data_IF_659793206740
#
_entry.id   IF_659793206740
#
_cell.length_a   1.000
_cell.length_b   1.000
_cell.length_c   1.000
_cell.angle_alpha   90.00
_cell.angle_beta   90.00
_cell.angle_gamma   90.00
#
_symmetry.space_group_name_H-M   'P 1'
#
loop_
_entity.id
_entity.type
_entity.pdbx_description
1 polymer ?
#
# COMPACT_ATOMS: atom_id res chain seq x y z
N UNK A 1 13.08 5.62 20.05
CA UNK A 1 12.89 4.24 20.52
C UNK A 1 14.11 4.03 21.03
N UNK A 2 15.06 3.41 21.47
CA UNK A 2 16.01 2.57 21.45
C UNK A 2 15.76 1.23 21.06
N UNK A 3 16.14 0.67 20.10
CA UNK A 3 16.02 -0.11 19.53
C UNK A 3 16.89 -1.55 21.17
N UNK A 4 16.42 -2.50 21.34
CA UNK A 4 16.38 -3.31 22.48
C UNK A 4 17.07 -4.69 21.88
N UNK A 5 17.96 -4.69 21.46
CA UNK A 5 18.68 -5.78 20.88
C UNK A 5 19.00 -7.18 21.22
N UNK A 6 19.15 -7.18 22.96
CA UNK A 6 19.14 -8.21 23.71
C UNK A 6 17.33 -8.99 23.51
N UNK A 7 16.31 -8.15 23.25
CA UNK A 7 15.01 -9.39 23.74
C UNK A 7 14.94 -9.18 21.85
N UNK A 8 15.04 -8.13 20.68
CA UNK A 8 14.60 -8.51 19.87
C UNK A 8 15.59 -8.40 18.58
N UNK A 9 16.31 -9.57 18.51
CA UNK A 9 17.51 -9.34 17.95
C UNK A 9 17.52 -9.57 16.77
N UNK A 10 16.36 -9.75 15.87
CA UNK A 10 16.15 -9.64 14.39
C UNK A 10 15.39 -8.37 14.04
N UNK A 11 15.65 -7.17 15.13
CA UNK A 11 15.31 -5.74 14.62
C UNK A 11 16.13 -5.03 13.26
N UNK A 12 17.61 -5.35 13.86
CA UNK A 12 18.29 -4.73 12.69
C UNK A 12 18.23 -5.02 11.52
N UNK A 13 17.75 -6.41 11.14
CA UNK A 13 18.02 -7.29 9.67
C UNK A 13 16.55 -6.85 9.18
N UNK A 14 15.66 -6.99 9.99
CA UNK A 14 14.19 -6.35 9.39
C UNK A 14 14.45 -5.00 9.20
N UNK A 15 15.07 -4.12 9.77
CA UNK A 15 15.37 -2.71 9.49
C UNK A 15 15.53 -2.47 8.13
N UNK A 16 16.50 -3.11 8.03
CA UNK A 16 17.27 -3.26 6.70
C UNK A 16 16.36 -3.68 5.25
N UNK A 17 16.05 -4.70 5.85
CA UNK A 17 14.90 -5.73 4.85
C UNK A 17 13.47 -4.54 4.07
N UNK A 18 13.30 -3.54 5.34
CA UNK A 18 11.98 -3.02 5.33
C UNK A 18 12.67 -1.40 4.69
N UNK A 19 13.93 -1.06 4.89
CA UNK A 19 15.04 0.41 4.12
C UNK A 19 14.83 -0.39 2.83
N UNK A 20 14.95 -1.66 2.10
CA UNK A 20 15.08 -1.94 0.95
C UNK A 20 13.93 -1.77 -0.07
N UNK A 21 13.05 -1.42 0.83
CA UNK A 21 11.64 -1.45 0.16
C UNK A 21 11.36 0.42 -0.58
N UNK A 22 11.14 0.58 -1.77
CA UNK A 22 10.82 2.42 -1.78
C UNK A 22 9.56 2.81 -1.13
N UNK A 23 8.52 2.30 -1.48
CA UNK A 23 7.43 2.63 -0.68
C UNK A 23 7.40 2.70 0.73
N UNK A 24 8.26 2.01 1.76
CA UNK A 24 8.09 1.87 2.94
C UNK A 24 9.16 3.06 3.61
N UNK A 25 10.45 3.33 2.49
CA UNK A 25 11.07 4.66 2.38
C UNK A 25 10.23 6.02 2.51
N UNK A 26 9.17 5.87 1.24
CA UNK A 26 8.10 7.03 1.30
C UNK A 26 7.35 7.32 1.84
N UNK A 27 7.06 5.92 2.50
CA UNK A 27 5.86 5.83 3.48
C UNK A 27 6.54 6.44 5.46
N UNK A 28 7.71 6.42 5.16
CA UNK A 28 8.73 6.23 6.87
C UNK A 28 8.15 4.85 7.68
N UNK A 29 8.21 4.15 7.41
CA UNK A 29 7.68 2.62 7.85
C UNK A 29 8.71 2.95 8.73
N UNK A 30 8.70 2.24 10.08
CA UNK A 30 10.19 2.31 10.75
C UNK A 30 9.85 0.53 11.84
N UNK A 31 10.77 -0.46 12.46
CA UNK A 31 10.49 -1.65 12.82
C UNK A 31 10.84 -1.20 13.73
N UNK A 32 10.05 -1.69 14.97
CA UNK A 32 10.09 -1.26 16.44
C UNK A 32 10.69 -2.78 16.67
N UNK A 33 9.97 -3.85 16.45
CA UNK A 33 10.10 -5.21 17.20
C UNK A 33 10.42 -5.82 15.96
N UNK A 34 11.45 -6.91 15.98
CA UNK A 34 11.24 -8.15 15.11
C UNK A 34 12.07 -9.12 16.13
N UNK A 35 11.47 -10.51 16.35
CA UNK A 35 12.20 -11.82 16.62
C UNK A 35 11.64 -12.72 15.49
N UNK A 36 11.93 -14.11 16.11
CA UNK A 36 11.25 -14.96 15.33
C UNK A 36 9.99 -15.64 15.41
N UNK A 37 8.81 -14.86 16.35
CA UNK A 37 7.80 -15.23 16.85
C UNK A 37 6.75 -14.02 16.14
N UNK A 38 7.74 -12.62 16.19
CA UNK A 38 6.40 -11.53 15.36
C UNK A 38 7.56 -10.63 14.67
N UNK A 39 6.57 -9.75 13.84
CA UNK A 39 7.22 -8.23 13.53
C UNK A 39 6.42 -7.18 13.88
N UNK A 40 6.58 -6.15 14.58
CA UNK A 40 6.07 -4.53 14.88
C UNK A 40 6.81 -3.58 14.29
N UNK A 41 5.53 -3.01 13.26
CA UNK A 41 5.89 -1.79 12.53
C UNK A 41 5.06 -0.38 13.13
N UNK A 42 5.64 0.59 12.74
CA UNK A 42 5.18 1.32 12.88
C UNK A 42 4.93 2.53 11.81
N UNK A 43 3.62 2.81 11.04
CA UNK A 43 3.29 4.00 10.23
C UNK A 43 3.33 5.50 10.68
N UNK A 44 3.70 6.17 10.45
CA UNK A 44 3.50 7.43 11.17
C UNK A 44 2.16 8.00 10.44
N UNK A 45 1.68 9.26 10.78
CA UNK A 45 0.31 9.85 10.27
C UNK A 45 1.51 10.55 9.33
N UNK A 46 0.15 11.29 7.90
CA UNK A 46 1.12 12.01 6.94
C UNK A 46 -0.54 12.76 6.31
N UNK A 47 -0.39 13.42 5.56
CA UNK A 47 -1.70 14.14 4.81
C UNK A 47 -1.55 13.81 3.43
N UNK A 48 -0.27 12.92 2.86
CA UNK A 48 -0.62 12.15 1.83
C UNK A 48 -0.76 11.28 1.25
N UNK A 49 -1.10 10.19 2.63
CA UNK A 49 -1.89 9.44 3.17
C UNK A 49 -3.14 8.73 3.13
N UNK A 50 -4.01 9.95 3.02
CA UNK A 50 -5.65 9.98 3.39
C UNK A 50 -5.74 9.63 1.85
N UNK A 51 -6.91 9.15 2.69
CA UNK A 51 -8.06 8.32 1.41
C UNK A 51 -9.67 9.37 1.21
N UNK A 52 -9.83 9.72 2.80
CA UNK A 52 -11.06 10.24 2.78
C UNK A 52 -10.69 11.88 3.12
N UNK A 53 -10.45 13.10 1.90
CA UNK A 53 -9.92 14.26 3.06
C UNK A 53 -11.25 15.37 3.51
N UNK A 54 -12.27 14.62 3.76
CA UNK A 54 -13.19 15.34 4.59
C UNK A 54 -13.26 14.57 6.01
N UNK A 55 -12.50 13.58 6.08
CA UNK A 55 -12.36 13.29 7.45
C UNK A 55 -10.83 13.01 7.58
N UNK A 56 -10.16 13.49 6.84
CA UNK A 56 -8.55 13.11 7.35
C UNK A 56 -8.00 11.29 7.68
N UNK A 57 -8.90 10.64 7.68
CA UNK A 57 -8.74 9.25 7.63
C UNK A 57 -7.81 8.73 6.25
N UNK A 58 -6.89 7.57 7.04
CA UNK A 58 -5.89 7.21 6.40
C UNK A 58 -6.53 6.32 4.90
N UNK A 59 -6.20 5.73 3.51
CA UNK A 59 -6.90 5.23 2.85
C UNK A 59 -6.40 3.29 3.47
N UNK A 60 -7.18 2.68 3.41
CA UNK A 60 -7.25 1.16 3.70
C UNK A 60 -5.73 0.75 2.76
N UNK A 61 -5.65 1.13 1.35
CA UNK A 61 -4.38 0.69 0.75
C UNK A 61 -3.42 0.92 1.44
N UNK A 62 -3.00 1.82 2.46
CA UNK A 62 -1.82 2.43 3.20
C UNK A 62 -2.10 1.60 4.06
N UNK A 63 -2.69 1.33 5.36
CA UNK A 63 -3.25 0.42 5.69
C UNK A 63 -2.61 -1.21 5.60
N UNK A 64 -2.91 -1.66 4.30
CA UNK A 64 -3.04 -3.23 3.77
C UNK A 64 -1.44 -3.03 3.30
N UNK A 65 -0.98 -2.00 3.05
CA UNK A 65 0.56 -1.73 2.82
C UNK A 65 1.33 -2.11 4.03
N UNK A 66 1.12 -1.55 4.82
CA UNK A 66 1.90 -1.97 6.28
C UNK A 66 1.31 -3.31 6.81
N UNK A 67 0.54 -4.03 6.93
CA UNK A 67 0.11 -5.37 6.91
C UNK A 67 1.36 -6.30 6.43
N UNK A 68 0.71 -6.16 4.90
CA UNK A 68 2.03 -6.85 3.95
C UNK A 68 3.04 -6.84 4.20
N UNK A 69 3.65 -5.72 4.36
CA UNK A 69 5.09 -5.01 5.10
C UNK A 69 5.48 -5.74 6.51
N UNK A 70 4.23 -5.97 7.16
CA UNK A 70 4.88 -6.66 8.38
C UNK A 70 4.95 -8.12 8.27
N UNK A 71 3.96 -8.82 7.79
CA UNK A 71 3.65 -9.70 7.37
C UNK A 71 5.04 -10.82 6.64
N UNK A 72 5.13 -9.72 5.32
CA UNK A 72 6.59 -9.77 4.83
C UNK A 72 7.63 -9.89 5.18
N UNK A 73 7.98 -9.48 6.12
CA UNK A 73 8.72 -8.95 7.16
C UNK A 73 9.02 -10.47 8.29
N UNK A 74 7.71 -10.35 8.72
CA UNK A 74 7.74 -11.90 9.94
C UNK A 74 8.09 -12.76 9.27
N UNK A 75 8.02 -12.93 7.61
CA UNK A 75 8.24 -14.62 6.97
C UNK A 75 9.70 -14.14 6.99
N UNK A 76 10.12 -13.02 6.92
CA UNK A 76 12.27 -13.06 6.78
C UNK A 76 12.44 -13.75 7.53
N UNK A 77 11.87 -12.78 8.67
CA UNK A 77 12.56 -13.26 10.25
C UNK A 77 12.11 -14.66 10.67
N UNK A 78 11.44 -15.47 10.49
CA UNK A 78 11.63 -16.57 10.71
C UNK A 78 11.90 -17.64 9.93
N UNK A 79 11.99 -17.49 8.42
CA UNK A 79 12.89 -18.02 7.56
C UNK A 79 14.60 -17.93 7.67
N UNK A 80 15.10 -16.81 8.21
CA UNK A 80 16.26 -16.31 8.98
C UNK A 80 16.53 -17.21 10.15
N UNK A 81 15.69 -17.33 11.36
CA UNK A 81 16.11 -17.77 12.42
C UNK A 81 15.90 -19.03 12.51
N UNK A 82 15.23 -19.92 11.48
CA UNK A 82 14.91 -21.19 11.06
C UNK A 82 15.73 -22.11 10.91
N UNK A 83 16.55 -21.39 9.40
CA UNK A 83 17.06 -22.04 8.45
C UNK A 83 18.76 -21.70 7.94
N UNK A 84 18.54 -20.06 8.78
CA UNK A 84 19.99 -18.77 8.23
C UNK A 84 20.51 -18.54 7.25
N UNK A 85 19.64 -18.42 6.59
CA UNK A 85 19.24 -17.97 5.01
C UNK A 85 18.25 -16.65 4.90
N UNK A 86 18.20 -16.39 3.58
CA UNK A 86 17.65 -15.18 3.02
C UNK A 86 16.58 -15.59 1.89
N UNK A 87 15.82 -15.72 1.83
CA UNK A 87 15.17 -16.08 0.74
C UNK A 87 13.45 -15.34 0.60
N UNK A 88 13.70 -14.46 -1.15
CA UNK A 88 12.10 -13.72 -1.05
C UNK A 88 10.97 -14.40 -1.17
N UNK A 89 10.51 -13.92 -0.85
CA UNK A 89 8.65 -14.14 -0.24
C UNK A 89 7.86 -13.20 -0.77
N UNK A 90 7.56 -13.38 -2.09
CA UNK A 90 6.73 -12.73 -2.38
C UNK A 90 5.19 -13.08 -2.02
N UNK A 91 4.20 -12.12 -1.88
CA UNK A 91 2.65 -12.33 -0.91
C UNK A 91 1.75 -13.13 -2.44
N UNK A 92 1.16 -14.37 -1.98
CA UNK A 92 0.48 -14.82 -2.69
C UNK A 92 -1.16 -14.14 -2.40
N UNK A 93 -1.72 -14.25 -1.34
CA UNK A 93 -2.52 -13.56 -0.99
C UNK A 93 -2.44 -13.10 0.02
N UNK A 94 -3.70 -12.26 0.70
CA UNK A 94 -3.94 -11.49 1.50
C UNK A 94 -5.14 -10.64 1.88
N UNK A 95 -5.76 -11.57 3.30
CA UNK A 95 -7.45 -10.80 3.08
C UNK A 95 -7.49 -9.88 4.94
N UNK A 96 -8.04 -8.81 4.62
CA UNK A 96 -8.40 -8.32 5.52
C UNK A 96 -9.42 -7.51 5.68
N UNK A 97 -9.79 -7.78 7.18
CA UNK A 97 -11.24 -7.26 7.76
C UNK A 97 -11.13 -6.25 8.25
N UNK A 98 -11.54 -5.01 7.62
CA UNK A 98 -11.66 -3.74 8.32
C UNK A 98 -12.99 -3.73 9.32
N UNK A 99 -12.33 -2.97 10.96
CA UNK A 99 -13.32 -2.74 11.77
C UNK A 99 -13.39 -1.53 12.35
N UNK A 100 -12.71 -0.71 11.75
CA UNK A 100 -13.48 1.04 11.85
C UNK A 100 -12.27 1.77 11.42
N UNK A 101 -12.08 3.04 11.15
CA UNK A 101 -11.32 3.79 10.46
C UNK A 101 -10.03 3.86 11.55
N UNK A 102 -9.16 4.47 10.98
CA UNK A 102 -8.11 4.72 11.72
C UNK A 102 -8.56 6.53 12.04
N UNK A 103 -7.86 6.70 13.29
CA UNK A 103 -8.43 8.37 13.92
C UNK A 103 -7.26 8.98 13.43
N UNK A 104 -7.16 10.30 12.19
CA UNK A 104 -6.40 11.26 12.24
C UNK A 104 -5.56 11.63 13.13
N UNK A 105 -3.69 11.95 12.71
CA UNK A 105 -2.97 12.66 13.83
C UNK A 105 -1.89 11.23 14.12
N UNK A 106 -2.63 10.43 14.40
CA UNK A 106 -1.98 8.83 15.16
C UNK A 106 -1.77 8.29 13.87
N UNK A 107 -0.12 7.53 14.90
CA UNK A 107 0.44 7.09 13.69
C UNK A 107 -0.48 5.38 13.82
N UNK A 108 -0.09 4.99 13.15
CA UNK A 108 -0.40 3.33 12.94
C UNK A 108 0.37 2.17 13.32
N UNK A 109 0.27 1.35 14.03
CA UNK A 109 1.31 0.19 14.58
C UNK A 109 0.76 -1.18 13.55
N UNK A 110 1.48 -2.30 13.22
CA UNK A 110 1.03 -3.70 12.70
C UNK A 110 1.96 -4.89 13.35
N UNK A 111 1.18 -5.12 14.11
CA UNK A 111 1.87 -6.88 14.50
C UNK A 111 1.27 -7.59 13.31
N UNK A 112 2.80 -8.37 13.15
CA UNK A 112 2.16 -9.81 12.11
C UNK A 112 3.18 -11.02 12.75
N UNK A 113 2.73 -12.19 12.61
CA UNK A 113 3.31 -13.56 13.06
C UNK A 113 3.26 -14.18 11.88
N UNK A 114 4.64 -15.21 11.37
CA UNK A 114 4.95 -16.10 10.98
C UNK A 114 4.09 -17.56 11.65
N UNK A 115 2.73 -17.64 11.63
CA UNK A 115 2.69 -18.86 12.56
C UNK A 115 2.65 -20.09 11.92
N UNK A 116 2.89 -20.07 10.67
CA UNK A 116 3.15 -21.48 9.83
C UNK A 116 4.30 -21.72 8.73
N UNK A 117 5.37 -22.01 9.05
CA UNK A 117 6.39 -22.08 8.01
C UNK A 117 6.54 -23.53 6.87
N UNK A 118 5.98 -23.51 6.25
CA UNK A 118 6.00 -24.94 5.45
C UNK A 118 7.33 -24.79 4.46
N UNK A 119 7.49 -25.73 3.09
CA UNK A 119 8.35 -25.86 2.54
C UNK A 119 8.26 -25.06 1.57
N UNK A 120 7.14 -24.78 1.01
CA UNK A 120 7.19 -24.11 -0.47
C UNK A 120 6.09 -22.60 -0.02
N UNK A 121 5.38 -22.52 1.27
CA UNK A 121 4.56 -21.33 1.56
C UNK A 121 4.70 -21.26 3.31
N UNK A 122 4.86 -19.56 3.48
CA UNK A 122 4.66 -19.58 4.99
C UNK A 122 3.00 -18.39 4.41
N UNK A 123 2.44 -18.76 5.87
CA UNK A 123 1.11 -17.98 6.45
C UNK A 123 1.61 -17.21 7.35
N UNK A 124 1.10 -16.31 7.60
CA UNK A 124 1.08 -15.18 8.46
C UNK A 124 -0.44 -14.78 8.97
N UNK A 125 -0.45 -14.17 9.84
CA UNK A 125 -1.48 -13.16 10.65
C UNK A 125 -1.02 -11.82 10.81
N UNK A 126 -1.72 -11.10 10.74
CA UNK A 126 -1.38 -9.68 10.98
C UNK A 126 -2.73 -8.43 11.71
N UNK A 127 -1.95 -7.62 12.80
CA UNK A 127 -2.92 -6.95 13.14
C UNK A 127 -2.59 -5.04 12.94
N UNK A 128 -3.63 -4.60 12.73
CA UNK A 128 -3.37 -2.84 12.34
C UNK A 128 -3.90 -2.63 13.39
N UNK A 129 -3.36 -1.65 14.22
CA UNK A 129 -3.91 -1.01 14.94
C UNK A 129 -3.38 0.48 15.44
N UNK A 130 -4.15 1.45 16.81
CA UNK A 130 -3.44 3.02 17.02
C UNK A 130 -3.04 3.00 18.51
N UNK A 131 -3.85 2.64 19.49
CA UNK A 131 -3.92 2.61 20.95
C UNK A 131 -3.75 0.97 21.52
N UNK A 132 -4.56 -0.02 21.11
CA UNK A 132 -4.70 -1.04 21.66
C UNK A 132 -4.77 -2.06 20.01
N UNK A 133 -4.30 -3.63 20.62
CA UNK A 133 -4.74 -4.47 19.44
C UNK A 133 -6.07 -5.41 19.73
N UNK A 134 -6.51 -4.92 21.23
CA UNK A 134 -7.63 -5.65 21.45
C UNK A 134 -8.64 -4.77 21.03
N UNK A 135 -8.82 -3.14 20.28
CA UNK A 135 -9.06 -2.41 19.98
C UNK A 135 -8.71 -1.69 18.24
N UNK A 136 -8.82 -3.06 17.16
CA UNK A 136 -7.89 -3.00 15.84
C UNK A 136 -8.57 -1.80 15.13
N UNK A 137 -7.93 -1.75 14.07
CA UNK A 137 -8.00 -1.03 12.94
C UNK A 137 -8.66 -2.15 12.09
N UNK A 138 -7.82 -3.25 11.39
CA UNK A 138 -7.71 -4.46 10.63
C UNK A 138 -7.29 -5.55 11.23
N UNK A 139 -7.88 -6.29 11.06
CA UNK A 139 -7.38 -8.15 11.39
C UNK A 139 -6.86 -8.29 9.69
N UNK A 140 -5.72 -9.29 9.30
CA UNK A 140 -5.41 -10.23 8.72
C UNK A 140 -4.86 -11.48 8.67
N UNK A 141 -4.78 -12.18 7.34
CA UNK A 141 -4.23 -13.28 7.05
C UNK A 141 -3.73 -13.52 5.44
N UNK A 142 -2.57 -14.16 5.30
CA UNK A 142 -1.41 -13.74 4.15
C UNK A 142 -0.44 -15.05 4.06
N UNK A 143 -1.06 -15.34 2.80
CA UNK A 143 -0.22 -16.66 2.41
C UNK A 143 1.22 -15.96 1.75
N UNK A 144 2.84 -16.25 1.44
CA UNK A 144 3.75 -16.11 1.23
C UNK A 144 4.35 -17.38 0.61
N UNK A 145 4.88 -17.14 -0.44
CA UNK A 145 5.63 -17.92 -1.53
C UNK A 145 7.12 -17.67 -0.90
N UNK A 146 7.68 -19.04 -0.86
CA UNK A 146 9.15 -19.14 -0.50
C UNK A 146 10.03 -19.65 -1.45
N UNK A 147 10.49 -18.60 -1.83
CA UNK A 147 11.84 -18.75 -3.33
C UNK A 147 13.01 -19.01 -2.85
N UNK A 148 13.54 -20.13 -3.33
CA UNK A 148 14.99 -20.56 -2.57
C UNK A 148 16.02 -19.65 -3.46
N UNK A 149 17.03 -19.61 -2.20
CA UNK A 149 18.37 -18.45 -2.23
C UNK A 149 19.05 -18.39 -2.88
N UNK A 150 18.66 -19.33 -4.56
CA UNK A 150 19.45 -19.21 -5.67
C UNK A 150 19.15 -18.20 -6.47
N UNK A 151 17.93 -17.70 -5.85
CA UNK A 151 17.01 -16.81 -6.79
C UNK A 151 17.32 -15.11 -6.11
N UNK A 152 17.93 -15.04 -4.85
CA UNK A 152 18.49 -13.87 -4.78
C UNK A 152 19.49 -13.33 -5.16
N UNK A 153 19.33 -12.12 -5.38
CA UNK A 153 20.86 -11.36 -5.72
C UNK A 153 21.88 -11.21 -5.00
N UNK A 154 22.92 -11.81 -4.96
CA UNK A 154 24.56 -11.61 -3.68
C UNK A 154 23.72 -9.96 -3.09
N UNK A 155 23.99 -8.74 -4.25
CA UNK A 155 23.65 -7.41 -3.70
C UNK A 155 22.92 -7.38 -3.11
N UNK A 156 21.77 -8.67 -2.87
CA UNK A 156 20.55 -7.49 -2.09
C UNK A 156 21.07 -8.45 -0.98
N UNK A 157 21.27 -9.95 -0.62
CA UNK A 157 21.99 -10.87 0.35
C UNK A 157 22.68 -9.47 1.11
N UNK A 158 24.20 -9.43 0.52
CA UNK A 158 24.85 -8.11 1.14
C UNK A 158 24.23 -7.18 1.98
N UNK A 159 23.18 -6.30 1.18
CA UNK A 159 22.39 -5.54 1.57
C UNK A 159 21.54 -5.33 3.07
N UNK A 160 21.08 -6.77 3.15
CA UNK A 160 20.21 -7.30 4.06
C UNK A 160 21.25 -7.56 5.38
N UNK A 161 22.49 -8.91 5.11
CA UNK A 161 23.38 -8.97 5.67
C UNK A 161 23.98 -7.62 6.77
N UNK A 162 24.34 -6.55 5.87
CA UNK A 162 25.08 -5.35 6.61
C UNK A 162 27.22 -5.32 5.62
N UNK A 163 26.87 -6.55 5.14
CA UNK A 163 28.40 -6.58 5.08
C UNK A 163 28.71 -5.80 3.24
N UNK A 164 29.17 -4.52 3.51
CA UNK A 164 29.31 -3.79 2.63
C UNK A 164 31.14 -3.58 2.41
N UNK A 165 31.62 -4.20 2.05
CA UNK A 165 33.11 -4.10 1.50
C UNK A 165 33.33 -2.84 0.74
N UNK A 166 33.82 -1.72 1.53
CA UNK A 166 34.70 -0.46 0.93
C UNK A 166 34.21 0.11 -0.39
N UNK A 167 33.62 0.70 -0.99
CA UNK A 167 33.93 2.09 -1.62
C UNK A 167 33.47 3.14 -0.88
N UNK A 168 33.95 4.01 -0.25
CA UNK A 168 33.46 5.39 0.06
C UNK A 168 34.29 6.57 -1.05
N UNK A 169 33.88 7.82 -0.83
CA UNK A 169 34.07 8.93 -1.71
C UNK A 169 33.67 8.96 -3.29
N UNK A 170 32.60 9.85 -3.55
CA UNK A 170 32.74 11.13 -4.17
C UNK A 170 31.86 12.30 -4.16
N UNK A 171 31.88 13.19 -3.70
CA UNK A 171 31.47 14.69 -3.62
C UNK A 171 30.14 14.94 -3.35
N UNK A 172 30.33 15.31 -1.75
CA UNK A 172 29.56 16.82 -1.42
C UNK A 172 30.22 18.19 -2.44
N UNK A 173 29.47 18.69 -3.17
CA UNK A 173 29.39 19.78 -3.60
C UNK A 173 28.28 21.08 -3.25
N UNK A 174 28.36 21.58 -2.51
CA UNK A 174 27.67 23.06 -2.61
C UNK A 174 27.86 23.88 -3.97
N UNK A 175 26.60 24.44 -4.23
CA UNK A 175 26.86 26.13 -5.17
C UNK A 175 25.44 26.45 -4.74
N UNK A 176 25.68 27.55 -3.81
CA UNK A 176 25.09 28.71 -3.92
C UNK A 176 24.82 29.27 -5.05
N UNK A 177 23.82 29.74 -5.53
CA UNK A 177 23.86 31.11 -6.37
C UNK A 177 22.59 31.61 -6.21
N UNK A 178 22.90 33.17 -5.77
CA UNK A 178 21.64 33.87 -5.49
C UNK A 178 20.81 34.55 -6.95
N UNK A 179 19.58 34.74 -6.74
CA UNK A 179 19.11 35.43 -8.13
C UNK A 179 17.75 35.69 -8.21
N UNK A 180 17.45 36.20 -7.22
CA UNK A 180 16.26 37.96 -7.77
C UNK A 180 14.91 37.49 -8.34
N UNK A 181 13.74 37.75 -7.46
CA UNK A 181 12.36 37.52 -7.83
C UNK A 181 12.16 38.28 -9.13
N UNK A 182 10.48 37.23 -9.69
CA UNK A 182 9.49 38.10 -9.85
C UNK A 182 8.02 37.84 -9.37
N UNK A 183 7.28 38.70 -8.67
CA UNK A 183 5.71 38.72 -8.28
C UNK A 183 5.27 38.04 -9.56
N UNK A 184 4.37 37.59 -9.39
CA UNK A 184 2.67 37.51 -10.13
C UNK A 184 1.85 37.39 -9.03
N UNK A 185 0.83 37.88 -8.67
CA UNK A 185 0.02 37.57 -8.35
C UNK A 185 -1.13 37.00 -8.61
N UNK A 186 -1.97 35.55 -8.23
CA UNK A 186 -2.86 34.89 -8.35
C UNK A 186 -3.37 34.64 -7.24
N UNK A 187 -4.64 35.32 -7.06
CA UNK A 187 -5.59 35.10 -6.23
C UNK A 187 -6.04 34.02 -5.94
N UNK A 188 -5.54 33.57 -4.71
CA UNK A 188 -6.29 31.76 -4.67
C UNK A 188 -7.75 32.05 -3.83
N UNK A 189 -8.67 32.26 -5.12
CA UNK A 189 -10.19 31.72 -4.45
C UNK A 189 -9.89 30.60 -3.57
N UNK A 190 -10.63 31.21 -2.34
CA UNK A 190 -10.94 30.13 -1.44
C UNK A 190 -12.36 29.86 -1.61
N UNK A 191 -11.75 28.14 -2.51
CA UNK A 191 -13.63 27.48 -2.72
C UNK A 191 -13.88 26.62 -1.70
N UNK A 192 -15.21 26.40 -1.49
CA UNK A 192 -16.04 26.34 -0.38
C UNK A 192 -15.76 24.81 -0.05
N UNK A 193 -16.18 24.69 1.39
CA UNK A 193 -15.87 23.19 1.73
C UNK A 193 -16.73 22.47 0.71
N UNK A 194 -15.68 21.66 0.13
CA UNK A 194 -16.13 20.38 -0.88
C UNK A 194 -16.92 19.26 -0.51
N UNK A 195 -18.27 19.51 -1.12
CA UNK A 195 -19.11 18.02 -0.87
C UNK A 195 -18.81 17.08 -1.90
N UNK A 196 -18.67 15.93 -1.38
CA UNK A 196 -18.53 14.37 -1.72
C UNK A 196 -19.28 14.78 -3.31
N UNK A 197 -20.64 15.25 -2.56
CA UNK A 197 -21.75 14.91 -4.07
C UNK A 197 -21.26 15.80 -5.06
N UNK A 198 -21.31 17.11 -4.68
CA UNK A 198 -20.81 17.84 -5.54
C UNK A 198 -19.43 17.66 -6.66
N UNK A 199 -18.42 17.05 -5.88
CA UNK A 199 -17.65 16.71 -6.79
C UNK A 199 -18.20 15.73 -8.10
N UNK A 200 -18.57 14.60 -7.21
CA UNK A 200 -19.04 13.41 -7.93
C UNK A 200 -20.14 14.18 -9.54
N UNK A 201 -20.76 14.63 -9.03
CA UNK A 201 -22.02 15.45 -9.86
C UNK A 201 -20.95 15.99 -10.86
N UNK A 202 -20.08 16.75 -10.88
CA UNK A 202 -19.68 17.56 -11.51
C UNK A 202 -18.77 16.62 -12.43
N UNK A 203 -17.67 15.47 -11.89
CA UNK A 203 -17.03 14.73 -12.55
C UNK A 203 -17.94 13.96 -13.73
N UNK A 204 -19.47 13.78 -13.22
CA UNK A 204 -20.66 13.11 -14.39
C UNK A 204 -20.57 14.25 -15.20
N UNK A 205 -21.13 15.22 -15.15
CA UNK A 205 -21.57 16.66 -15.72
C UNK A 205 -20.12 16.81 -16.85
N UNK A 206 -18.97 16.75 -16.41
CA UNK A 206 -17.87 17.04 -17.55
C UNK A 206 -17.09 16.10 -18.03
N UNK A 207 -17.96 14.97 -17.23
CA UNK A 207 -17.10 13.27 -17.76
C UNK A 207 -15.55 13.17 -18.18
N UNK A 208 -15.47 13.74 -17.26
CA UNK A 208 -13.90 13.51 -16.11
C UNK A 208 -13.96 13.90 -15.09
N UNK A 209 -13.51 12.50 -14.69
CA UNK A 209 -13.46 11.88 -13.63
C UNK A 209 -11.71 12.08 -12.87
N UNK A 210 -10.79 12.46 -13.66
CA UNK A 210 -9.46 12.66 -12.83
C UNK A 210 -9.45 13.70 -11.91
N UNK A 211 -10.98 14.78 -11.83
CA UNK A 211 -10.93 15.44 -10.92
C UNK A 211 -11.00 14.93 -9.04
N UNK A 212 -12.12 13.74 -9.41
CA UNK A 212 -11.91 12.73 -8.06
C UNK A 212 -10.68 11.99 -7.65
N UNK A 213 -10.19 12.03 -8.04
CA UNK A 213 -9.12 11.86 -8.06
C UNK A 213 -7.98 12.56 -7.59
N UNK A 214 -7.75 13.75 -8.18
CA UNK A 214 -7.28 15.08 -7.98
C UNK A 214 -7.42 15.67 -6.61
N UNK A 215 -8.25 14.93 -6.00
CA UNK A 215 -9.09 15.45 -4.50
C UNK A 215 -8.09 14.73 -3.43
N UNK A 216 -8.09 13.53 -3.96
CA UNK A 216 -7.77 12.50 -2.72
C UNK A 216 -6.15 11.77 -3.10
N UNK A 217 -5.60 12.33 -1.55
CA UNK A 217 -4.02 12.42 -1.29
C UNK A 217 -3.45 11.21 -1.77
N UNK A 218 -3.78 10.00 -1.06
CA UNK A 218 -3.50 8.99 -1.38
C UNK A 218 -3.43 8.73 -3.13
N UNK A 219 -3.66 8.99 -4.01
CA UNK A 219 -4.20 8.79 -5.14
C UNK A 219 -2.94 9.68 -5.85
N UNK A 220 -2.44 10.68 -5.52
CA UNK A 220 -1.55 11.71 -6.24
C UNK A 220 -0.08 10.86 -5.89
N UNK A 221 -0.77 10.45 -4.19
CA UNK A 221 0.88 9.34 -3.60
C UNK A 221 1.27 8.58 -4.85
N UNK A 222 0.95 7.69 -4.87
CA UNK A 222 0.69 6.62 -5.89
C UNK A 222 0.45 6.65 -7.45
N UNK A 223 0.57 8.00 -7.79
CA UNK A 223 -0.15 8.89 -9.05
C UNK A 223 -0.95 8.26 -9.97
N UNK A 224 -2.15 7.32 -9.38
CA UNK A 224 -2.93 6.70 -9.95
C UNK A 224 -3.90 7.64 -10.81
N UNK A 225 -4.53 7.46 -12.21
CA UNK A 225 -5.32 7.88 -13.31
C UNK A 225 -5.98 6.91 -13.75
N UNK A 226 -7.21 7.60 -14.02
CA UNK A 226 -8.32 7.03 -14.82
C UNK A 226 -8.66 7.33 -16.14
N UNK A 227 -8.90 6.92 -17.03
CA UNK A 227 -9.28 7.06 -18.05
C UNK A 227 -11.21 6.11 -18.62
N UNK A 228 -11.59 7.08 -19.57
CA UNK A 228 -13.24 6.36 -19.42
C UNK A 228 -13.29 6.15 -21.08
N UNK A 229 -14.06 5.15 -21.17
CA UNK A 229 -14.54 4.23 -22.49
C UNK A 229 -16.07 4.28 -22.40
N UNK A 230 -16.77 5.42 -23.26
CA UNK A 230 -18.15 4.79 -22.94
C UNK A 230 -18.87 4.84 -21.45
N UNK A 231 -19.42 3.99 -20.85
CA UNK A 231 -19.68 3.65 -19.72
C UNK A 231 -18.43 3.24 -18.83
N UNK A 232 -17.63 2.47 -19.18
CA UNK A 232 -16.04 1.48 -18.79
C UNK A 232 -15.36 3.11 -18.24
N UNK A 233 -14.84 2.31 -16.61
CA UNK A 233 -13.80 2.93 -16.38
C UNK A 233 -12.61 2.11 -16.59
N UNK A 234 -11.42 2.69 -16.72
CA UNK A 234 -10.12 1.52 -16.99
C UNK A 234 -8.94 2.62 -15.87
N UNK A 235 -9.13 2.39 -14.56
CA UNK A 235 -7.71 2.65 -13.56
C UNK A 235 -6.93 2.51 -13.83
N UNK A 236 -5.65 3.58 -14.03
CA UNK A 236 -4.29 2.90 -14.30
C UNK A 236 -3.20 3.79 -13.18
N UNK A 237 -2.33 3.08 -12.41
CA UNK A 237 -1.34 2.99 -12.06
C UNK A 237 -0.05 3.29 -12.81
N UNK A 238 0.56 4.46 -12.83
CA UNK A 238 1.78 4.37 -13.32
C UNK A 238 2.83 3.85 -13.55
N UNK A 239 4.02 2.93 -14.25
CA UNK A 239 5.01 3.16 -13.48
C UNK A 239 5.85 3.91 -12.97
N UNK A 240 6.31 3.64 -11.53
CA UNK A 240 6.94 4.51 -10.67
C UNK A 240 7.53 4.25 -9.77
N UNK A 241 8.80 4.60 -10.14
CA UNK A 241 10.20 4.13 -9.14
C UNK A 241 9.40 4.19 -7.55
N UNK A 242 9.07 5.12 -6.96
CA UNK A 242 8.59 4.86 -5.68
C UNK A 242 7.61 4.06 -5.36
N UNK A 243 7.04 3.36 -6.25
CA UNK A 243 6.06 1.94 -5.90
C UNK A 243 6.62 0.77 -6.01
N UNK A 244 8.06 0.60 -6.45
CA UNK A 244 8.59 -0.53 -6.79
C UNK A 244 8.83 -1.23 -4.82
N UNK A 245 7.94 -2.36 -4.43
CA UNK A 245 8.46 -3.37 -3.49
C UNK A 245 9.61 -3.98 -3.76
N UNK A 246 10.15 -5.03 -4.67
CA UNK A 246 10.99 -5.72 -4.77
C UNK A 246 12.04 -5.03 -5.81
N UNK A 247 13.48 -4.73 -5.51
CA UNK A 247 14.35 -3.63 -5.97
C UNK A 247 15.15 -4.55 -7.19
N UNK A 248 15.11 -6.13 -6.60
CA UNK A 248 15.96 -7.08 -7.48
C UNK A 248 15.30 -7.49 -8.95
N UNK A 249 13.69 -8.00 -8.62
CA UNK A 249 12.90 -8.00 -9.29
C UNK A 249 12.17 -6.93 -9.43
N UNK A 250 12.08 -5.83 -10.48
CA UNK A 250 11.59 -4.91 -10.44
C UNK A 250 10.26 -4.92 -10.39
N UNK A 251 9.35 -4.84 -9.17
CA UNK A 251 7.85 -5.35 -9.24
C UNK A 251 7.33 -4.10 -8.11
N UNK A 252 6.46 -3.76 -8.27
CA UNK A 252 5.34 -3.05 -7.38
C UNK A 252 4.72 -4.25 -6.58
N UNK A 253 5.30 -3.15 -5.44
CA UNK A 253 4.94 -3.56 -3.70
C UNK A 253 3.36 -4.45 -4.25
N UNK A 254 2.88 -5.46 -3.29
CA UNK A 254 1.64 -5.59 -3.03
C UNK A 254 0.69 -5.26 -2.68
N UNK A 255 0.96 -4.11 -1.55
CA UNK A 255 0.20 -3.34 -0.75
C UNK A 255 0.01 -2.25 -1.82
N UNK A 256 0.76 -1.60 -2.46
CA UNK A 256 0.31 -0.34 -3.50
C UNK A 256 -0.67 -1.14 -4.72
N UNK A 257 -0.28 -2.24 -5.13
CA UNK A 257 -0.89 -3.17 -5.87
C UNK A 257 -2.91 -2.93 -5.18
N UNK A 258 -2.97 -3.51 -4.04
CA UNK A 258 -3.68 -3.84 -3.62
C UNK A 258 -4.96 -2.31 -3.18
N UNK A 259 -3.66 -0.94 -2.86
CA UNK A 259 -4.77 0.04 -2.52
C UNK A 259 -5.18 0.96 -3.98
N UNK A 260 -4.10 0.62 -4.82
CA UNK A 260 -4.39 1.26 -6.02
C UNK A 260 -5.89 0.43 -6.64
N UNK A 261 -6.54 -1.30 -6.30
CA UNK A 261 -7.45 -1.54 -6.36
C UNK A 261 -8.51 -1.36 -5.79
N UNK A 262 -8.59 -1.06 -4.42
CA UNK A 262 -9.18 -0.69 -3.72
C UNK A 262 -9.66 1.17 -3.57
N UNK A 263 -8.97 1.94 -4.17
CA UNK A 263 -9.27 2.82 -4.64
C UNK A 263 -9.72 3.08 -5.76
N UNK A 264 -9.73 2.28 -6.91
CA UNK A 264 -10.55 2.05 -8.16
C UNK A 264 -11.68 1.87 -8.28
N UNK A 265 -11.74 1.01 -7.07
CA UNK A 265 -13.43 0.36 -6.30
C UNK A 265 -13.88 1.35 -6.15
N UNK A 266 -13.55 2.48 -5.04
CA UNK A 266 -13.75 3.49 -4.27
C UNK A 266 -15.10 3.95 -5.50
N UNK A 267 -13.97 4.77 -6.31
CA UNK A 267 -14.35 5.66 -7.52
C UNK A 267 -15.14 5.06 -8.61
N UNK A 268 -14.95 3.91 -8.52
CA UNK A 268 -16.34 3.39 -9.32
C UNK A 268 -17.42 3.28 -8.63
N UNK A 269 -17.87 2.60 -7.55
CA UNK A 269 -18.66 2.92 -6.56
C UNK A 269 -19.52 4.32 -6.43
N UNK A 270 -18.75 5.43 -6.29
CA UNK A 270 -19.00 6.73 -6.03
C UNK A 270 -19.55 7.30 -7.43
N UNK A 271 -19.14 6.95 -8.69
CA UNK A 271 -19.38 7.36 -9.82
C UNK A 271 -20.49 6.52 -9.94
N UNK A 272 -20.48 5.19 -10.05
CA UNK A 272 -21.91 4.42 -10.42
C UNK A 272 -23.38 4.92 -9.90
N UNK A 273 -22.92 5.26 -8.25
CA UNK A 273 -24.45 4.93 -7.38
C UNK A 273 -24.51 6.74 -7.02
N UNK A 274 -23.55 8.00 -7.82
CA UNK A 274 -23.49 8.98 -7.48
C UNK A 274 -23.23 9.59 -6.05
N UNK A 275 -22.75 8.45 -5.37
CA UNK A 275 -22.56 8.48 -3.54
C UNK A 275 -21.98 10.14 -3.37
N UNK A 276 -22.69 10.48 -2.04
CA UNK A 276 -22.54 11.45 -1.72
C UNK A 276 -21.48 11.63 -0.47
N UNK A 277 -21.10 10.50 0.05
CA UNK A 277 -19.83 10.18 1.10
C UNK A 277 -19.05 9.30 0.35
N UNK A 278 -17.58 9.20 0.65
CA UNK A 278 -16.71 7.87 0.25
C UNK A 278 -17.34 6.87 1.00
N UNK A 279 -17.78 5.89 0.21
CA UNK A 279 -18.19 4.31 0.82
C UNK A 279 -16.81 3.68 1.29
N UNK A 280 -17.42 3.25 2.61
CA UNK A 280 -16.21 2.63 3.68
C UNK A 280 -16.10 1.27 3.52
N UNK A 281 -14.50 0.88 3.46
CA UNK A 281 -14.48 -0.68 3.16
C UNK A 281 -14.80 -1.14 4.77
N UNK A 282 -15.54 -2.83 3.97
CA UNK A 282 -15.67 -3.45 5.10
C UNK A 282 -14.64 -4.70 5.51
N UNK A 283 -14.28 -5.00 4.04
CA UNK A 283 -13.00 -6.46 3.88
C UNK A 283 -12.36 -5.99 2.25
N UNK A 284 -11.13 -6.29 2.53
CA UNK A 284 -10.25 -6.44 1.00
C UNK A 284 -10.01 -7.80 0.73
N UNK A 285 -10.20 -8.50 -0.49
CA UNK A 285 -8.92 -9.38 0.02
C UNK A 285 -8.36 -9.73 -1.46
N UNK A 286 -7.39 -9.83 -1.92
CA UNK A 286 -6.62 -10.21 -3.45
C UNK A 286 -5.78 -11.32 -3.45
N UNK A 287 -5.88 -11.51 -4.26
CA UNK A 287 -5.01 -12.82 -4.68
C UNK A 287 -3.94 -12.29 -6.00
N UNK A 288 -2.29 -12.44 -5.63
CA UNK A 288 -1.58 -12.02 -6.95
C UNK A 288 -1.18 -13.53 -7.67
N UNK A 289 -1.61 -13.17 -8.74
CA UNK A 289 -1.29 -14.12 -9.48
C UNK A 289 -0.11 -14.22 -10.54
N UNK A 290 0.52 -13.07 -10.41
CA UNK A 290 1.99 -12.56 -11.36
C UNK A 290 2.73 -11.46 -10.17
N UNK A 291 3.93 -11.74 -10.78
CA UNK A 291 4.55 -9.94 -10.15
C UNK A 291 4.07 -9.18 -11.12
N UNK A 292 3.86 -7.99 -10.83
CA UNK A 292 3.35 -6.72 -11.03
C UNK A 292 4.81 -5.62 -11.53
N UNK A 293 5.25 -6.20 -12.94
CA UNK A 293 6.49 -5.75 -13.12
C UNK A 293 6.26 -4.23 -13.10
N UNK A 294 7.69 -3.22 -13.08
CA UNK A 294 7.81 -2.24 -13.31
C UNK A 294 7.61 -1.48 -14.87
N UNK A 295 6.54 -1.29 -15.11
CA UNK A 295 5.33 -1.04 -16.14
C UNK A 295 3.96 -0.43 -15.71
N UNK A 296 3.58 0.33 -16.06
CA UNK A 296 2.02 0.33 -16.42
C UNK A 296 0.98 -0.62 -15.65
N UNK A 297 0.16 -0.29 -14.70
CA UNK A 297 -0.90 -2.07 -14.38
C UNK A 297 -2.33 -0.46 -14.22
N UNK A 298 -2.94 -1.69 -14.86
CA UNK A 298 -4.59 -1.24 -14.81
C UNK A 298 -5.10 -1.84 -14.53
N UNK A 299 -6.65 -1.37 -13.49
CA UNK A 299 -7.78 -2.14 -13.42
C UNK A 299 -8.91 -1.54 -14.15
N UNK A 300 -9.95 -2.77 -13.86
CA UNK A 300 -11.06 -2.96 -14.26
C UNK A 300 -12.14 -2.91 -12.83
N UNK A 301 -12.93 -2.47 -12.50
CA UNK A 301 -13.56 -2.90 -11.56
C UNK A 301 -15.31 -3.38 -11.71
N UNK A 302 -16.32 -4.65 -10.88
CA UNK A 302 -17.08 -4.59 -11.69
C UNK A 302 -18.46 -4.80 -10.35
N UNK A 303 -19.29 -3.82 -10.09
CA UNK A 303 -20.23 -3.77 -9.09
C UNK A 303 -21.28 -4.97 -9.00
N UNK A 304 -21.43 -5.35 -7.92
CA UNK A 304 -22.66 -6.24 -7.54
C UNK A 304 -23.48 -5.92 -6.45
N UNK A 305 -24.56 -5.55 -6.59
CA UNK A 305 -24.93 -4.96 -5.31
C UNK A 305 -25.34 -6.09 -4.40
N UNK A 306 -25.30 -5.89 -3.00
CA UNK A 306 -25.95 -7.27 -2.45
C UNK A 306 -26.47 -6.39 -1.46
N UNK A 307 -28.13 -6.21 -1.57
CA UNK A 307 -29.01 -4.98 -0.28
C UNK A 307 -28.74 -3.56 -0.68
N UNK A 308 -29.71 -3.45 0.70
CA UNK A 308 -29.17 -1.46 0.11
C UNK A 308 -28.41 -0.67 0.56
N UNK A 309 -27.59 -1.50 1.85
CA UNK A 309 -26.06 -0.88 2.07
C UNK A 309 -25.14 -1.60 2.01
N UNK A 310 -24.44 -2.41 1.67
CA UNK A 310 -23.56 -3.15 0.88
C UNK A 310 -23.13 -3.54 -0.50
N UNK A 311 -22.45 -2.95 -1.21
CA UNK A 311 -21.60 -3.07 -1.90
C UNK A 311 -20.67 -4.46 -2.07
N UNK A 312 -20.94 -5.28 -3.33
CA UNK A 312 -19.70 -6.24 -3.33
C UNK A 312 -19.07 -5.61 -4.99
N UNK A 313 -17.57 -5.96 -5.11
CA UNK A 313 -16.98 -5.28 -6.16
C UNK A 313 -15.57 -6.29 -6.68
N UNK A 314 -15.79 -6.96 -7.41
CA UNK A 314 -14.52 -7.29 -7.87
C UNK A 314 -13.99 -6.45 -9.20
N UNK A 315 -12.28 -7.04 -8.54
CA UNK A 315 -11.46 -5.80 -9.22
C UNK A 315 -10.76 -6.43 -10.13
N UNK A 316 -10.04 -6.63 -11.41
CA UNK A 316 -9.25 -7.14 -12.20
C UNK A 316 -8.16 -6.55 -12.44
N UNK A 317 -6.68 -7.01 -11.77
CA UNK A 317 -6.08 -5.87 -12.39
C UNK A 317 -4.72 -6.65 -13.75
N UNK A 318 -4.23 -6.24 -14.49
CA UNK A 318 -3.39 -6.27 -15.40
C UNK A 318 -2.41 -5.65 -15.69
N UNK A 319 -1.22 -5.58 -16.56
CA UNK A 319 -0.13 -4.78 -17.14
C UNK A 319 -0.34 -4.71 -19.11
N UNK A 320 -0.31 -5.93 -19.34
CA UNK A 320 -0.30 -5.66 -21.30
C UNK A 320 -1.69 -6.87 -21.45
N UNK A 321 -2.06 -7.51 -20.79
CA UNK A 321 -3.58 -7.88 -21.42
C UNK A 321 -4.72 -8.63 -20.71
N UNK A 322 -5.62 -7.89 -20.85
CA UNK A 322 -6.81 -8.48 -19.61
C UNK A 322 -7.54 -10.03 -19.53
N UNK A 323 -6.64 -10.41 -20.41
CA UNK A 323 -6.63 -12.02 -20.15
C UNK A 323 -5.11 -12.55 -19.81
N UNK A 324 -4.57 -11.98 -19.06
CA UNK A 324 -3.72 -12.75 -17.61
C UNK A 324 -3.12 -11.36 -16.67
N UNK A 325 -4.23 -11.37 -16.21
CA UNK A 325 -4.63 -10.91 -14.54
C UNK A 325 -2.71 -10.93 -13.88
N UNK A 326 -2.41 -9.82 -13.20
CA UNK A 326 -1.55 -9.70 -12.04
C UNK A 326 -1.96 -10.40 -10.64
N UNK A 327 -3.39 -9.62 -10.57
CA UNK A 327 -3.75 -9.48 -9.56
C UNK A 327 -5.66 -9.82 -9.45
N UNK A 328 -6.25 -10.67 -8.25
CA UNK A 328 -7.27 -10.56 -8.90
C UNK A 328 -8.03 -9.76 -6.86
N UNK A 329 -8.76 -8.91 -7.16
CA UNK A 329 -9.23 -8.49 -5.62
C UNK A 329 -11.12 -8.39 -5.68
N UNK A 330 -11.67 -8.94 -3.85
CA UNK A 330 -12.79 -8.35 -3.82
C UNK A 330 -12.64 -7.32 -2.86
N UNK A 331 -13.66 -6.90 -2.81
CA UNK A 331 -14.03 -6.12 -1.75
C UNK A 331 -15.14 -6.17 -1.57
N UNK A 332 -15.94 -5.56 0.08
CA UNK A 332 -17.11 -5.12 0.31
C UNK A 332 -16.95 -3.86 1.09
N UNK A 333 -18.22 -2.62 0.43
CA UNK A 333 -18.52 -1.49 1.22
C UNK A 333 -19.69 -1.49 1.49
N UNK A 334 -19.30 -0.85 2.56
CA UNK A 334 -20.78 -0.33 3.34
C UNK A 334 -20.90 1.40 2.51
N UNK A 335 -21.98 1.43 2.10
CA UNK A 335 -23.03 2.56 1.91
C UNK A 335 -23.38 3.42 2.53
N UNK A 336 -23.18 4.61 2.98
CA UNK A 336 -23.97 5.37 3.71
C UNK A 336 -24.94 6.31 2.53
N UNK A 337 -26.42 6.36 3.00
CA UNK A 337 -27.22 7.42 2.29
C UNK A 337 -27.07 8.93 2.50
#
# INVERSE_FOLDING_TARGET
MKINSEFFPLTQVATRFVNQLAQCRRLNISVLEASEHHVLLELPYSQDIIGDPDTGVIHGGVVTTLIDTASGTSVVSAILAKYESLEISPTLDLRVDYMKPAEPDKPLYAIAECYRLSANVAFTRAIAYQDSVDDPIAHAVGSFMRISPEMVGEEFRQALMGDTSTSDELAVNKNLSTGTSSKTDSEVLVDDELNVHDIVKRAIDLNDYSYLLAKVPYTQFIGMSVNRFGDEMVFKLPQKDDNIGNPILPAIHGGVIAGFMEMSAIVQLMVFMQAKKVPKIIDFSIDYLRAGLHQDTFAECKITRQGRRVAHVTINCWQTNRKQLIATARAHFLLDQ
#
